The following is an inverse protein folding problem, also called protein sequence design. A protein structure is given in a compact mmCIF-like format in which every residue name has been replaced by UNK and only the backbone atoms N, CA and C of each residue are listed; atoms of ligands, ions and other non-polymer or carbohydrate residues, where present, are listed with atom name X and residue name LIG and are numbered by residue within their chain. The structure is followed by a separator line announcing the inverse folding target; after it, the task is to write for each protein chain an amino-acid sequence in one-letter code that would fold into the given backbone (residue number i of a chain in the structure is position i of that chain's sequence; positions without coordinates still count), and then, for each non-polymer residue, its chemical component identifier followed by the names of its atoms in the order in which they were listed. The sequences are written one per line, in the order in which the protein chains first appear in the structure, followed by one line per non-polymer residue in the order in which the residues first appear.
data_IF_425224103805
#
_entry.id   IF_425224103805
#
_cell.length_a   1.000
_cell.length_b   1.000
_cell.length_c   1.000
_cell.angle_alpha   90.00
_cell.angle_beta   90.00
_cell.angle_gamma   90.00
#
_symmetry.space_group_name_H-M   'P 1'
#
loop_
_entity.id
_entity.type
_entity.pdbx_description
1 polymer ?
#
# COMPACT_ATOMS: atom_id res chain seq x y z
N UNK A 1 4.35 -8.24 -2.66
CA UNK A 1 2.91 -8.39 -4.03
C UNK A 1 2.11 -7.18 -4.17
N UNK A 2 1.25 -6.73 -4.91
CA UNK A 2 1.33 -5.13 -4.91
C UNK A 2 -0.48 -5.04 -4.37
N UNK A 3 -1.04 -5.96 -3.73
CA UNK A 3 -2.15 -5.95 -2.01
C UNK A 3 -3.59 -5.13 -3.45
N UNK A 4 -3.21 -5.12 -4.82
CA UNK A 4 -3.97 -4.35 -6.12
C UNK A 4 -5.53 -5.55 -5.84
N UNK A 5 -5.93 -6.12 -5.38
CA UNK A 5 -7.02 -7.59 -5.36
C UNK A 5 -7.91 -7.58 -4.17
N UNK A 6 -8.75 -7.08 -3.92
CA UNK A 6 -9.59 -6.59 -2.58
C UNK A 6 -9.95 -8.64 -2.23
N UNK A 7 -10.66 -8.71 -3.18
CA UNK A 7 -11.49 -10.61 -3.17
C UNK A 7 -10.42 -11.50 -3.08
N UNK A 8 -8.90 -11.66 -3.40
CA UNK A 8 -7.81 -12.77 -3.44
C UNK A 8 -7.42 -11.65 -1.90
N UNK A 9 -7.25 -10.79 -1.34
CA UNK A 9 -7.01 -10.64 -0.62
C UNK A 9 -7.83 -10.72 1.05
N UNK A 10 -8.77 -10.31 1.22
CA UNK A 10 -9.60 -10.47 1.42
C UNK A 10 -10.17 -12.14 2.21
N UNK A 11 -10.04 -12.72 0.94
CA UNK A 11 -10.45 -14.56 1.26
C UNK A 11 -8.95 -15.13 2.37
N UNK A 12 -7.53 -14.12 1.44
CA UNK A 12 -6.33 -14.88 2.40
C UNK A 12 -6.28 -14.55 3.69
N UNK A 13 -6.55 -12.65 4.44
CA UNK A 13 -6.49 -12.52 5.87
C UNK A 13 -7.72 -13.69 6.35
N UNK A 14 -8.48 -13.72 6.02
CA UNK A 14 -9.61 -14.67 6.83
C UNK A 14 -9.10 -15.59 7.40
N UNK A 15 -8.65 -16.37 5.87
CA UNK A 15 -7.99 -17.95 6.08
C UNK A 15 -6.72 -17.76 7.73
N UNK A 16 -6.44 -17.16 7.44
CA UNK A 16 -4.95 -16.66 8.59
C UNK A 16 -5.10 -16.07 9.52
N UNK A 17 -6.50 -15.64 9.78
CA UNK A 17 -6.55 -15.19 11.14
C UNK A 17 -7.75 -16.60 11.84
N UNK A 18 -8.35 -17.31 10.80
CA UNK A 18 -8.92 -18.56 11.15
C UNK A 18 -8.00 -19.68 11.71
N UNK A 19 -7.31 -19.18 11.35
CA UNK A 19 -5.93 -20.28 11.42
C UNK A 19 -5.35 -19.60 12.69
N UNK A 20 -5.41 -18.92 13.34
CA UNK A 20 -4.88 -18.02 14.49
C UNK A 20 -3.44 -17.21 14.20
N UNK A 21 -3.29 -16.87 12.91
CA UNK A 21 -2.50 -15.83 13.01
C UNK A 21 -2.80 -14.34 12.92
N UNK A 22 -1.47 -13.81 13.52
CA UNK A 22 -2.14 -12.75 13.55
C UNK A 22 -1.12 -12.06 12.07
N UNK A 23 -1.93 -10.80 11.51
CA UNK A 23 -2.04 -10.63 10.14
C UNK A 23 -1.91 -9.23 10.48
N UNK A 24 -0.67 -8.35 9.54
CA UNK A 24 0.07 -7.04 9.61
C UNK A 24 -0.24 -6.71 8.37
N UNK A 25 -0.30 -5.41 8.16
CA UNK A 25 -0.77 -5.10 6.44
C UNK A 25 0.64 -3.93 6.68
N UNK A 26 1.84 -3.59 5.79
CA UNK A 26 2.40 -2.97 5.31
C UNK A 26 2.05 -2.65 3.98
N UNK A 27 2.20 -1.35 3.97
CA UNK A 27 1.93 -0.38 2.50
C UNK A 27 3.27 0.45 2.26
N UNK A 28 4.01 0.43 1.00
CA UNK A 28 4.62 1.44 1.14
C UNK A 28 4.51 1.98 -0.31
N UNK A 29 4.95 3.55 -0.31
CA UNK A 29 3.59 4.27 -1.56
C UNK A 29 5.18 5.27 -1.45
N UNK A 30 4.81 5.55 -2.97
CA UNK A 30 5.71 6.89 -3.81
C UNK A 30 4.83 7.13 -4.39
N UNK A 31 5.01 8.24 -5.02
CA UNK A 31 4.11 9.05 -6.61
C UNK A 31 4.74 8.73 -7.47
N UNK A 32 3.85 8.49 -8.26
CA UNK A 32 3.61 7.34 -10.03
C UNK A 32 5.09 8.14 -10.72
N UNK A 33 5.41 9.37 -10.28
CA UNK A 33 6.81 9.89 -11.59
C UNK A 33 7.74 8.63 -10.87
N UNK A 34 7.78 8.93 -9.49
CA UNK A 34 9.38 7.72 -8.74
C UNK A 34 8.91 6.32 -8.68
N UNK A 35 7.61 5.86 -9.09
CA UNK A 35 7.33 4.64 -9.75
C UNK A 35 7.67 4.58 -10.99
N UNK A 36 7.38 5.14 -11.66
CA UNK A 36 8.31 5.07 -13.42
C UNK A 36 9.34 5.03 -13.59
N UNK A 37 10.02 6.09 -13.00
CA UNK A 37 11.47 6.21 -13.14
C UNK A 37 12.44 5.00 -12.40
N UNK A 38 11.64 4.18 -11.07
CA UNK A 38 12.61 3.19 -10.85
C UNK A 38 12.15 2.20 -11.32
N UNK A 39 10.76 1.79 -11.79
CA UNK A 39 10.61 0.74 -12.95
C UNK A 39 11.65 1.00 -14.32
N UNK A 40 12.49 2.26 -14.68
CA UNK A 40 12.44 2.24 -15.93
C UNK A 40 14.13 1.82 -15.76
N UNK A 41 15.00 1.89 -14.57
CA UNK A 41 16.07 1.57 -14.00
C UNK A 41 16.22 0.34 -13.69
N UNK A 42 14.94 -0.58 -13.15
CA UNK A 42 14.73 -1.94 -13.14
C UNK A 42 14.89 -2.54 -14.71
N UNK A 43 14.15 -2.03 -14.86
CA UNK A 43 14.09 -2.49 -16.89
C UNK A 43 15.68 -2.18 -17.01
N UNK A 44 16.18 -1.18 -17.18
CA UNK A 44 17.55 -1.40 -17.82
C UNK A 44 18.51 -2.52 -17.50
N UNK A 45 18.48 -2.65 -16.24
CA UNK A 45 19.32 -4.22 -15.28
C UNK A 45 18.69 -5.05 -16.01
N UNK A 46 16.93 -5.27 -15.59
CA UNK A 46 16.61 -6.81 -15.38
C UNK A 46 16.22 -7.35 -17.20
N UNK A 47 15.70 -6.06 -17.29
CA UNK A 47 15.20 -6.27 -19.16
C UNK A 47 13.75 -6.44 -18.79
N UNK A 48 13.28 -6.48 -17.78
CA UNK A 48 11.93 -7.39 -17.33
C UNK A 48 11.17 -5.59 -17.24
N UNK A 49 10.56 -5.66 -18.05
CA UNK A 49 9.45 -4.70 -18.26
C UNK A 49 8.08 -4.64 -17.73
N UNK A 50 7.03 -3.79 -16.74
CA UNK A 50 5.92 -3.53 -16.41
C UNK A 50 5.24 -2.58 -17.62
N UNK A 51 4.35 -3.03 -18.09
CA UNK A 51 3.63 -2.25 -18.56
C UNK A 51 2.82 -0.79 -18.17
N UNK A 52 3.45 0.04 -18.85
CA UNK A 52 2.36 1.25 -17.50
C UNK A 52 0.70 1.50 -17.21
N UNK A 53 0.17 0.92 -18.03
CA UNK A 53 -1.12 1.16 -17.46
C UNK A 53 -1.11 -0.07 -16.25
N UNK A 54 -0.65 -0.95 -16.43
CA UNK A 54 -0.68 -2.06 -14.97
C UNK A 54 0.26 -1.54 -13.55
N UNK A 55 1.17 -0.15 -13.90
CA UNK A 55 1.43 0.71 -12.96
C UNK A 55 0.70 1.68 -12.18
N UNK A 56 0.27 2.10 -13.28
CA UNK A 56 -1.49 3.25 -13.17
C UNK A 56 -2.25 2.80 -12.39
N UNK A 57 -2.48 1.44 -13.05
CA UNK A 57 -3.87 1.16 -12.34
C UNK A 57 -3.36 0.39 -10.57
N UNK A 58 -2.37 -0.33 -11.09
CA UNK A 58 -1.80 -0.91 -9.41
C UNK A 58 -1.80 0.69 -8.76
N UNK A 59 -1.36 1.82 -8.97
CA UNK A 59 -0.92 2.95 -7.91
C UNK A 59 -2.26 3.81 -7.51
N UNK A 60 -3.73 3.13 -8.14
CA UNK A 60 -5.10 3.51 -8.04
C UNK A 60 -5.65 2.48 -7.32
N UNK A 61 -5.39 1.25 -6.94
CA UNK A 61 -6.52 0.09 -6.84
C UNK A 61 -5.73 -0.14 -5.34
N UNK A 62 -4.50 -0.26 -5.20
CA UNK A 62 -3.85 0.11 -3.90
C UNK A 62 -4.38 0.55 -2.64
N UNK A 63 -4.32 1.73 -2.77
CA UNK A 63 -5.33 2.83 -1.73
C UNK A 63 -6.52 2.16 -1.36
N UNK A 64 -7.26 2.09 -2.28
CA UNK A 64 -8.80 1.06 -2.75
C UNK A 64 -8.61 0.10 -1.86
N UNK A 65 -8.20 -0.97 -2.02
CA UNK A 65 -7.62 -1.97 -1.67
C UNK A 65 -7.84 -1.88 -0.14
N UNK A 66 -6.66 -1.61 -0.06
CA UNK A 66 -6.23 -0.86 1.73
C UNK A 66 -7.45 -0.60 2.62
N UNK A 67 -7.78 0.49 2.09
CA UNK A 67 -9.19 1.01 2.78
C UNK A 67 -10.10 0.27 3.16
N UNK A 68 -10.31 -0.84 2.29
CA UNK A 68 -11.37 -1.80 2.32
C UNK A 68 -10.87 -2.56 3.35
N UNK A 69 -9.60 -2.89 3.52
CA UNK A 69 -9.13 -4.47 4.27
C UNK A 69 -8.50 -3.98 5.42
N UNK A 70 -7.82 -2.83 5.75
CA UNK A 70 -7.29 -2.14 6.89
C UNK A 70 -8.05 -2.27 8.54
N UNK A 71 -9.15 -2.34 8.69
CA UNK A 71 -10.20 -2.84 9.43
C UNK A 71 -9.72 -4.67 9.72
N UNK A 72 -10.06 -5.10 8.50
CA UNK A 72 -9.83 -6.15 8.60
C UNK A 72 -8.58 -7.12 9.19
N UNK A 73 -7.05 -6.35 9.48
CA UNK A 73 -6.48 -7.26 9.54
C UNK A 73 -6.11 -6.34 10.72
N UNK A 74 -5.17 -7.47 12.06
CA UNK A 74 -4.98 -6.86 13.41
C UNK A 74 -4.08 -5.47 12.98
N UNK A 75 -3.13 -5.23 12.22
CA UNK A 75 -2.62 -4.20 12.45
C UNK A 75 -2.25 -4.04 10.94
N UNK A 76 -1.98 -2.75 10.97
CA UNK A 76 -1.26 -1.81 9.58
C UNK A 76 -0.28 -0.76 9.71
N UNK A 77 0.95 -0.85 8.88
CA UNK A 77 1.11 0.31 8.51
C UNK A 77 1.79 1.00 7.30
N UNK A 78 1.45 2.62 6.96
CA UNK A 78 1.48 2.84 5.49
C UNK A 78 2.61 3.50 5.91
N UNK A 79 3.77 3.90 4.72
CA UNK A 79 4.79 3.90 4.84
C UNK A 79 5.30 4.82 3.68
N UNK A 80 5.48 6.23 3.44
CA UNK A 80 6.28 7.11 2.39
C UNK A 80 7.98 6.85 2.42
N UNK A 81 7.88 6.25 0.84
CA UNK A 81 9.46 5.78 0.38
C UNK A 81 9.57 6.43 -0.75
N UNK A 82 9.52 7.77 -0.95
CA UNK A 82 9.90 8.35 -2.07
C UNK A 82 11.33 9.09 -2.71
N UNK A 83 12.22 9.48 -0.72
CA UNK A 83 13.09 9.74 -0.60
C UNK A 83 14.13 8.70 -1.00
N UNK A 84 15.07 8.80 -1.74
CA UNK A 84 15.83 7.30 -1.67
C UNK A 84 16.78 7.09 0.13
N UNK A 85 16.67 6.03 0.45
CA UNK A 85 17.24 5.41 1.82
C UNK A 85 16.36 6.19 2.61
N UNK A 86 15.21 6.54 2.61
CA UNK A 86 14.54 7.40 3.68
C UNK A 86 13.02 7.11 3.74
N UNK A 87 12.23 6.08 5.05
CA UNK A 87 11.63 5.80 5.15
C UNK A 87 10.43 6.22 6.02
N UNK A 88 9.35 7.17 5.75
CA UNK A 88 8.85 7.77 6.87
C UNK A 88 7.10 6.98 7.26
N UNK A 89 6.94 6.76 8.24
CA UNK A 89 5.75 6.46 8.96
C UNK A 89 4.15 7.43 8.31
N UNK A 90 3.34 6.97 7.76
CA UNK A 90 2.03 8.06 7.26
C UNK A 90 0.95 7.83 8.38
N UNK A 91 0.74 6.24 8.70
CA UNK A 91 -0.46 6.02 9.68
C UNK A 91 0.07 4.52 9.98
N UNK A 92 -0.28 4.33 11.23
CA UNK A 92 -0.27 3.28 11.78
C UNK A 92 -1.81 2.97 12.40
N UNK A 93 -1.62 1.45 12.57
CA UNK A 93 -2.74 0.57 13.82
C UNK A 93 -2.24 -0.74 14.42
N UNK A 94 -1.99 -0.32 15.64
CA UNK A 94 -1.48 -1.58 16.37
C UNK A 94 -2.82 -2.79 16.40
N UNK A 95 -2.22 -3.88 17.46
CA UNK A 95 -3.90 -4.46 18.02
C UNK A 95 -4.62 -4.07 18.55
N UNK A 96 -4.59 -3.23 18.98
CA UNK A 96 -4.91 -2.29 20.32
C UNK A 96 -6.60 -1.53 19.58
N UNK A 97 -6.42 -1.52 18.08
CA UNK A 97 -7.48 -1.21 17.47
C UNK A 97 -7.31 0.32 17.04
N UNK A 98 -6.61 1.08 17.54
CA UNK A 98 -6.33 2.70 17.28
C UNK A 98 -5.26 3.01 16.72
N UNK A 99 -5.95 3.48 15.48
CA UNK A 99 -5.16 4.32 14.32
C UNK A 99 -4.45 5.36 15.04
N UNK A 100 -3.14 5.71 14.68
CA UNK A 100 -2.21 6.76 14.91
C UNK A 100 -2.07 7.26 13.34
N UNK A 101 -2.41 8.85 13.12
CA UNK A 101 -1.85 8.95 11.54
C UNK A 101 -0.68 9.95 12.59
N UNK A 102 0.41 10.11 11.58
CA UNK A 102 1.53 10.60 11.88
C UNK A 102 2.15 11.93 10.87
N UNK A 103 1.54 11.56 9.52
CA UNK A 103 1.35 13.16 8.49
C UNK A 103 0.15 12.32 7.89
N UNK A 104 -0.73 13.36 8.18
CA UNK A 104 -2.39 13.32 7.42
C UNK A 104 -2.45 13.99 5.86
N UNK A 105 -1.29 14.86 5.44
CA UNK A 105 -1.46 15.11 3.96
C UNK A 105 -0.94 14.14 3.50
N UNK A 106 0.20 13.27 3.37
CA UNK A 106 1.02 11.66 3.34
C UNK A 106 -0.40 10.93 3.03
N UNK A 107 -1.20 11.00 4.33
CA UNK A 107 -1.87 9.79 4.07
C UNK A 107 -3.35 10.25 3.21
N UNK A 108 -3.65 11.58 3.04
CA UNK A 108 -4.81 12.37 2.40
C UNK A 108 -4.02 11.95 0.44
N UNK A 109 -2.87 12.46 0.24
CA UNK A 109 -2.36 11.91 -0.91
C UNK A 109 -2.11 10.57 -1.37
N UNK A 110 -1.82 9.81 -0.29
CA UNK A 110 -2.05 8.16 -0.71
C UNK A 110 -3.78 7.84 -1.09
N UNK A 111 -4.92 8.38 -0.71
CA UNK A 111 -6.23 7.86 -0.48
C UNK A 111 -6.55 8.52 -1.87
N UNK A 112 -6.19 9.48 -2.28
CA UNK A 112 -6.33 10.63 -3.44
C UNK A 112 -6.06 9.72 -4.88
N UNK A 113 -5.32 9.47 -4.82
CA UNK A 113 -5.25 7.88 -5.74
C UNK A 113 -5.95 7.55 -6.48
N UNK A 114 -6.61 7.19 -5.39
CA UNK A 114 -8.17 6.06 -5.05
C UNK A 114 -9.24 7.18 -5.45
N UNK A 115 -9.52 8.47 -5.31
CA UNK A 115 -10.58 9.35 -5.70
C UNK A 115 -11.18 9.34 -4.52
N UNK A 116 -10.34 8.65 -2.91
CA UNK A 116 -11.30 8.62 -1.59
C UNK A 116 -10.29 9.57 -0.85
N UNK A 117 -12.04 10.43 -0.45
CA UNK A 117 -11.26 11.48 0.34
C UNK A 117 -11.78 11.24 1.98
N UNK A 118 -10.78 11.63 2.59
CA UNK A 118 -11.03 11.17 4.13
C UNK A 118 -11.67 12.64 4.77
#
# INVERSE_FOLDING_TARGET
GTMKNFPKYQKLIYRLINEGYTVTAAVVDVPIEVAREREHLRYLETKRKVQEDVLIESHRSVPETFYNLKDLVHEYIVYDATEDGVIVEIAEKTENGVEIVHDAEKLERFYEKSGIKL
#
